data_IF_499113673467
#
_entry.id   IF_499113673467
#
_cell.length_a   1.000
_cell.length_b   1.000
_cell.length_c   1.000
_cell.angle_alpha   90.00
_cell.angle_beta   90.00
_cell.angle_gamma   90.00
#
_symmetry.space_group_name_H-M   'P 1'
#
loop_
_entity.id
_entity.type
_entity.pdbx_description
1 polymer ?
#
# COMPACT_ATOMS: atom_id res chain seq x y z
N UNK A 1 3.93 -14.41 -7.51
CA UNK A 1 5.24 -14.68 -6.60
C UNK A 1 5.31 -13.45 -6.36
N UNK A 2 5.27 -12.22 -7.47
CA UNK A 2 6.00 -10.58 -6.78
C UNK A 2 5.55 -10.09 -5.72
N UNK A 3 3.97 -10.19 -5.88
CA UNK A 3 3.12 -9.59 -4.81
C UNK A 3 3.57 -9.54 -3.53
N UNK A 4 3.93 -10.91 -3.12
CA UNK A 4 4.26 -11.61 -1.93
C UNK A 4 5.66 -11.06 -1.70
N UNK A 5 6.45 -10.83 -2.43
CA UNK A 5 7.91 -9.99 -2.23
C UNK A 5 8.00 -8.91 -2.27
N UNK A 6 6.77 -7.60 -2.95
CA UNK A 6 6.72 -6.61 -2.26
C UNK A 6 5.96 -6.39 -1.34
N UNK A 7 4.89 -7.34 -0.84
CA UNK A 7 4.16 -7.12 0.78
C UNK A 7 5.49 -7.03 1.73
N UNK A 8 6.32 -8.26 1.81
CA UNK A 8 6.76 -8.42 2.86
C UNK A 8 7.96 -7.67 3.10
N UNK A 9 8.85 -6.76 1.74
CA UNK A 9 9.43 -5.71 1.76
C UNK A 9 8.99 -4.35 2.66
N UNK A 10 7.87 -4.61 1.78
CA UNK A 10 6.79 -3.24 2.20
C UNK A 10 6.55 -2.97 3.65
N UNK A 11 6.27 -3.93 3.78
CA UNK A 11 5.90 -4.20 5.98
C UNK A 11 7.39 -4.37 6.61
N UNK A 12 8.61 -4.45 6.08
CA UNK A 12 10.06 -4.40 6.39
C UNK A 12 10.36 -3.58 6.26
N UNK A 13 10.16 -2.37 5.44
CA UNK A 13 10.16 -1.23 5.28
C UNK A 13 9.69 -0.38 6.11
N UNK A 14 8.22 -0.46 6.46
CA UNK A 14 7.67 0.33 7.31
C UNK A 14 7.92 0.08 8.45
N UNK A 15 8.09 -1.22 9.07
CA UNK A 15 8.79 -1.17 10.33
C UNK A 15 10.22 -0.67 10.46
N UNK A 16 11.03 -0.81 9.86
CA UNK A 16 12.22 0.29 9.71
C UNK A 16 12.18 1.40 9.59
N UNK A 17 11.26 2.00 9.05
CA UNK A 17 10.76 3.70 8.45
C UNK A 17 10.33 4.09 9.97
N UNK A 18 9.98 3.26 10.67
CA UNK A 18 8.76 3.72 11.98
C UNK A 18 10.37 3.63 13.09
N UNK A 19 10.84 2.75 13.14
CA UNK A 19 12.17 3.00 14.40
C UNK A 19 12.86 3.96 13.61
N UNK A 20 12.91 3.81 12.75
CA UNK A 20 14.12 5.61 12.38
C UNK A 20 13.46 6.81 13.23
N UNK A 21 11.78 7.00 12.32
CA UNK A 21 11.31 8.06 13.21
C UNK A 21 11.07 8.28 14.97
N UNK A 22 11.05 7.02 15.40
CA UNK A 22 10.87 7.29 16.93
C UNK A 22 12.42 7.35 17.32
N UNK A 23 13.52 6.88 16.95
CA UNK A 23 14.99 7.33 17.16
C UNK A 23 15.32 8.77 16.79
N UNK A 24 14.57 9.38 15.64
CA UNK A 24 15.31 10.81 15.09
C UNK A 24 14.72 11.99 16.17
N UNK A 25 14.85 13.03 16.38
CA UNK A 25 14.22 14.42 16.93
C UNK A 25 13.48 15.18 15.75
N UNK A 26 12.21 15.73 15.67
CA UNK A 26 11.28 14.95 16.82
C UNK A 26 10.77 13.99 17.10
N UNK A 27 10.87 13.34 18.02
CA UNK A 27 10.39 11.58 18.37
C UNK A 27 9.24 11.56 18.33
N UNK A 28 8.74 10.77 16.81
CA UNK A 28 7.03 10.73 16.76
C UNK A 28 6.89 9.95 17.46
N UNK A 29 5.83 9.96 18.24
CA UNK A 29 5.14 8.35 19.40
C UNK A 29 4.44 7.63 18.23
N UNK A 30 4.92 7.18 17.51
CA UNK A 30 3.12 6.02 16.74
C UNK A 30 3.02 5.62 17.54
N UNK A 31 1.18 6.19 18.10
CA UNK A 31 0.00 4.93 18.85
C UNK A 31 -0.41 4.07 18.84
N UNK A 32 0.03 2.93 17.66
CA UNK A 32 -0.53 1.68 17.33
C UNK A 32 1.00 0.54 17.15
N UNK A 33 0.45 -0.45 17.81
CA UNK A 33 1.62 -1.79 18.06
C UNK A 33 2.11 -2.12 16.89
N UNK A 34 3.53 -2.46 16.65
CA UNK A 34 4.64 -2.59 15.83
C UNK A 34 3.47 -4.10 14.53
N UNK A 35 2.61 -5.06 15.82
CA UNK A 35 2.21 -6.11 15.08
C UNK A 35 0.96 -5.48 14.01
N UNK A 36 0.38 -4.49 13.99
CA UNK A 36 -0.12 -4.39 12.87
C UNK A 36 0.28 -4.06 11.78
N UNK A 37 1.62 -3.96 11.49
CA UNK A 37 2.41 -3.71 10.14
C UNK A 37 2.05 -5.14 9.41
N UNK A 38 1.64 -6.07 9.88
CA UNK A 38 1.64 -7.32 9.65
C UNK A 38 0.39 -7.95 9.95
N UNK A 39 -0.58 -7.70 10.41
CA UNK A 39 -1.77 -8.87 10.92
C UNK A 39 -3.16 -7.48 10.57
N UNK A 40 -2.62 -6.26 10.30
CA UNK A 40 -3.22 -5.06 9.42
C UNK A 40 -3.66 -5.29 8.00
N UNK A 41 -3.09 -6.69 7.55
CA UNK A 41 -3.18 -6.94 5.91
C UNK A 41 -4.38 -7.88 5.57
N UNK A 42 -4.03 -9.19 6.58
CA UNK A 42 -4.83 -10.39 6.93
C UNK A 42 -6.62 -10.29 7.38
N UNK A 43 -6.49 -9.50 8.46
CA UNK A 43 -7.91 -9.04 9.01
C UNK A 43 -9.27 -8.10 8.54
N UNK A 44 -9.92 -9.14 7.61
CA UNK A 44 -10.86 -8.40 6.80
C UNK A 44 -11.31 -7.01 7.03
N UNK A 45 -11.60 -6.63 8.47
CA UNK A 45 -12.08 -5.63 9.27
C UNK A 45 -10.92 -4.39 9.30
N UNK A 46 -10.04 -5.09 9.93
CA UNK A 46 -8.76 -4.11 9.66
C UNK A 46 -7.95 -3.56 8.97
N UNK A 47 -7.72 -4.33 7.89
CA UNK A 47 -7.47 -3.87 6.44
C UNK A 47 -8.13 -2.60 5.69
N UNK A 48 -9.37 -2.57 6.33
CA UNK A 48 -9.89 -1.39 5.60
C UNK A 48 -9.50 0.18 6.01
N UNK A 49 -8.68 0.13 7.08
CA UNK A 49 -8.38 1.28 7.72
C UNK A 49 -7.01 1.32 8.48
N UNK A 50 -6.25 0.29 8.65
CA UNK A 50 -4.82 0.11 9.77
C UNK A 50 -3.89 0.22 8.47
N UNK A 51 -3.62 -0.51 7.24
CA UNK A 51 -2.71 -0.24 6.33
C UNK A 51 -2.68 1.41 6.65
N UNK A 52 -3.76 2.14 6.00
CA UNK A 52 -4.12 3.51 5.71
C UNK A 52 -3.46 4.36 6.61
N UNK A 53 -3.32 4.33 7.75
CA UNK A 53 -3.06 4.54 9.31
C UNK A 53 -1.72 4.43 9.57
N UNK A 54 -0.93 3.40 9.51
CA UNK A 54 0.48 3.08 9.21
C UNK A 54 0.63 4.23 8.23
N UNK A 55 0.71 3.57 6.93
CA UNK A 55 1.59 4.46 6.00
C UNK A 55 1.43 5.73 5.95
N UNK A 56 0.34 6.39 6.42
CA UNK A 56 -0.18 7.48 6.50
C UNK A 56 0.75 8.54 8.03
N UNK A 57 1.01 7.18 9.00
CA UNK A 57 1.57 8.02 9.98
C UNK A 57 3.02 8.25 9.83
N UNK A 58 3.54 7.12 9.08
CA UNK A 58 4.99 6.63 8.89
C UNK A 58 5.68 8.35 7.67
N UNK A 59 4.86 8.55 6.47
CA UNK A 59 4.25 9.37 5.73
C UNK A 59 4.30 10.92 6.52
N UNK A 60 3.49 10.77 7.47
CA UNK A 60 3.50 12.48 8.14
C UNK A 60 4.82 12.52 9.25
N UNK A 61 4.96 11.52 10.13
CA UNK A 61 6.03 11.82 10.49
C UNK A 61 7.55 12.30 9.93
N UNK A 62 7.75 11.30 8.76
CA UNK A 62 8.81 11.58 7.97
C UNK A 62 9.22 13.13 7.45
N UNK A 63 8.00 13.22 6.72
CA UNK A 63 7.56 14.41 5.51
C UNK A 63 7.10 16.07 6.49
N UNK A 64 6.04 15.88 7.54
CA UNK A 64 5.94 16.38 8.43
C UNK A 64 4.37 16.78 7.99
N UNK A 65 3.07 17.70 8.45
CA UNK A 65 2.19 17.73 8.39
C UNK A 65 1.53 18.44 7.09
N UNK A 66 2.40 18.71 6.58
CA UNK A 66 1.69 18.90 4.70
C UNK A 66 2.56 17.68 3.94
N UNK A 67 1.96 16.50 4.43
CA UNK A 67 2.52 15.06 3.60
C UNK A 67 0.74 15.03 2.84
N UNK A 68 0.87 14.68 1.44
CA UNK A 68 -0.21 14.28 0.75
C UNK A 68 -0.06 13.33 0.09
N UNK A 69 -1.35 12.64 -0.26
CA UNK A 69 -0.54 11.43 -1.53
C UNK A 69 -1.26 9.87 -1.14
N UNK A 70 -1.25 9.86 0.95
CA UNK A 70 -1.62 8.80 1.45
C UNK A 70 -2.70 8.40 1.53
N UNK A 71 -3.87 9.04 1.29
CA UNK A 71 -5.35 9.31 1.01
C UNK A 71 -5.33 8.85 -0.48
N UNK A 72 -4.97 9.71 -1.29
CA UNK A 72 -5.11 9.19 -2.77
C UNK A 72 -4.81 7.95 -2.90
N UNK A 73 -3.56 6.92 -2.39
CA UNK A 73 -3.17 5.73 -2.89
C UNK A 73 -4.35 5.11 -2.00
N UNK A 74 -4.50 5.40 -0.95
CA UNK A 74 -5.29 3.92 0.05
C UNK A 74 -6.83 3.91 -0.88
N UNK A 75 -7.28 4.93 -1.52
CA UNK A 75 -8.64 5.06 -2.37
C UNK A 75 -8.12 4.29 -3.39
N UNK A 76 -7.00 4.70 -4.40
CA UNK A 76 -6.95 3.80 -5.36
C UNK A 76 -6.53 1.94 -4.66
N UNK A 77 -6.09 1.85 -3.90
CA UNK A 77 -5.76 0.48 -3.22
C UNK A 77 -6.90 -0.12 -3.14
N UNK A 78 -8.00 0.45 -2.14
CA UNK A 78 -9.66 -0.01 -2.16
C UNK A 78 -10.31 0.13 -3.31
N UNK A 79 -9.94 0.82 -4.11
CA UNK A 79 -11.07 0.78 -5.60
C UNK A 79 -10.34 -0.53 -6.21
N UNK A 80 -8.54 -0.91 -6.83
CA UNK A 80 -8.05 -2.06 -6.95
C UNK A 80 -8.51 -3.36 -6.37
N UNK A 81 -8.98 -3.29 -5.29
CA UNK A 81 -9.45 -4.56 -4.83
C UNK A 81 -10.79 -5.35 -4.97
N UNK A 82 -11.48 -4.16 -4.67
CA UNK A 82 -13.29 -4.14 -5.36
C UNK A 82 -13.42 -4.32 -6.59
N UNK A 83 -12.30 -3.84 -7.38
CA UNK A 83 -12.76 -4.05 -8.73
C UNK A 83 -12.23 -5.66 -8.74
N UNK A 84 -11.06 -6.01 -8.29
CA UNK A 84 -10.66 -7.56 -8.31
C UNK A 84 -11.56 -8.36 -7.71
N UNK A 85 -12.40 -8.23 -6.83
CA UNK A 85 -13.49 -9.14 -6.27
C UNK A 85 -15.01 -9.07 -7.38
N UNK A 86 -15.12 -8.05 -8.23
CA UNK A 86 -15.99 -7.74 -8.86
C UNK A 86 -15.55 -8.33 -10.16
N UNK A 87 -14.62 -8.36 -10.53
CA UNK A 87 -13.95 -9.26 -11.78
C UNK A 87 -14.25 -10.75 -11.52
N UNK A 88 -13.74 -11.04 -10.24
CA UNK A 88 -13.67 -12.74 -9.76
C UNK A 88 -15.12 -12.99 -9.65
N UNK A 89 -16.24 -12.09 -9.34
CA UNK A 89 -17.54 -12.73 -9.31
C UNK A 89 -18.31 -12.97 -10.43
N UNK A 90 -17.95 -11.74 -11.71
CA UNK A 90 -18.55 -11.66 -12.51
C UNK A 90 -17.60 -13.18 -13.60
N UNK A 91 -16.40 -13.48 -13.41
CA UNK A 91 -15.70 -14.70 -13.85
C UNK A 91 -16.06 -15.98 -13.50
N UNK A 92 -16.65 -15.84 -12.09
CA UNK A 92 -17.13 -17.21 -11.70
C UNK A 92 -18.32 -17.41 -12.16
N UNK A 93 -19.13 -16.56 -12.52
CA UNK A 93 -20.57 -16.26 -12.66
C UNK A 93 -20.57 -17.29 -14.85
N UNK A 94 -19.54 -16.49 -15.24
CA UNK A 94 -19.62 -16.48 -16.87
C UNK A 94 -18.68 -18.51 -16.87
N UNK A 95 -18.24 -18.59 -16.04
CA UNK A 95 -17.38 -19.91 -16.38
C UNK A 95 -18.61 -21.38 -15.82
N UNK A 96 -19.88 -21.03 -15.21
CA UNK A 96 -20.33 -21.49 -14.73
C UNK A 96 -21.77 -21.74 -15.38
N UNK A 97 -21.68 -20.92 -16.72
CA UNK A 97 -23.22 -20.20 -17.86
C UNK A 97 -22.59 -20.24 -19.07
N UNK A 98 -21.44 -19.75 -19.67
CA UNK A 98 -21.10 -19.31 -21.22
C UNK A 98 -19.71 -19.40 -21.05
N UNK A 99 -18.29 -20.90 -21.56
CA UNK A 99 -17.09 -20.68 -21.55
C UNK A 99 -16.48 -19.31 -22.74
N UNK A 100 -17.33 -19.45 -23.68
CA UNK A 100 -17.20 -18.73 -24.72
C UNK A 100 -17.18 -17.22 -24.44
N UNK A 101 -18.16 -16.77 -23.90
CA UNK A 101 -17.84 -15.29 -23.16
C UNK A 101 -16.63 -14.55 -22.17
N UNK A 102 -16.52 -15.95 -21.45
CA UNK A 102 -15.26 -16.22 -20.37
C UNK A 102 -14.39 -15.93 -21.35
N UNK A 103 -14.52 -16.90 -22.23
CA UNK A 103 -12.76 -16.84 -23.18
C UNK A 103 -12.47 -15.05 -23.77
N UNK A 104 -13.57 -14.14 -23.80
CA UNK A 104 -13.36 -13.31 -25.03
C UNK A 104 -13.33 -11.84 -23.76
N UNK A 105 -14.02 -12.41 -22.71
CA UNK A 105 -13.91 -11.13 -21.56
C UNK A 105 -12.60 -10.86 -20.82
N UNK A 106 -12.50 -12.27 -20.56
CA UNK A 106 -11.09 -12.17 -19.89
C UNK A 106 -9.91 -11.47 -20.21
N UNK A 107 -9.51 -11.33 -21.42
CA UNK A 107 -7.97 -10.57 -21.42
C UNK A 107 -8.29 -9.37 -21.19
N UNK A 108 -9.72 -8.69 -21.24
CA UNK A 108 -9.93 -7.22 -20.98
C UNK A 108 -9.64 -6.63 -19.51
N UNK A 109 -10.85 -7.47 -19.23
CA UNK A 109 -10.48 -7.47 -17.37
C UNK A 109 -9.20 -7.37 -16.58
N UNK A 110 -8.33 -8.98 -17.06
CA UNK A 110 -6.76 -8.94 -16.74
C UNK A 110 -6.65 -7.14 -17.00
N UNK A 111 -6.56 -7.02 -18.16
CA UNK A 111 -5.67 -5.27 -18.71
C UNK A 111 -6.54 -4.92 -18.25
N UNK A 112 -7.48 -4.09 -17.35
CA UNK A 112 -8.24 -3.57 -16.64
C UNK A 112 -7.62 -3.49 -15.22
N UNK A 113 -7.55 -4.44 -14.92
CA UNK A 113 -6.81 -5.10 -13.15
C UNK A 113 -5.51 -4.68 -13.36
N UNK A 114 -4.91 -5.37 -14.47
CA UNK A 114 -3.34 -4.82 -14.46
C UNK A 114 -3.08 -3.24 -14.49
N UNK A 115 -4.08 -2.30 -15.33
CA UNK A 115 -3.15 -1.14 -15.21
C UNK A 115 -4.11 -0.54 -14.15
N UNK A 116 -4.81 -0.93 -13.24
CA UNK A 116 -4.80 -0.31 -11.94
C UNK A 116 -4.09 -0.40 -10.70
N UNK A 117 -3.58 -2.06 -10.76
CA UNK A 117 -2.78 -2.04 -10.01
C UNK A 117 -1.29 -1.73 -10.24
N UNK A 118 -0.76 -1.07 -11.51
CA UNK A 118 0.40 -0.48 -12.09
C UNK A 118 0.30 1.23 -11.87
N UNK A 119 -1.08 1.77 -11.30
CA UNK A 119 -1.14 3.19 -10.93
C UNK A 119 -1.38 3.26 -9.47
N UNK A 120 -2.03 2.07 -8.44
CA UNK A 120 -2.06 1.72 -7.26
C UNK A 120 -0.24 1.79 -6.86
N UNK A 121 0.24 0.56 -7.47
CA UNK A 121 2.08 0.35 -7.40
C UNK A 121 2.90 1.73 -7.34
N UNK A 122 2.13 2.87 -8.61
CA UNK A 122 3.50 3.90 -8.88
C UNK A 122 2.96 4.85 -7.84
N UNK A 123 1.80 5.26 -7.35
CA UNK A 123 1.25 5.82 -6.18
C UNK A 123 1.90 5.34 -4.88
N UNK A 124 2.24 4.33 -4.62
CA UNK A 124 3.02 3.66 -3.34
C UNK A 124 4.47 3.95 -3.64
N UNK A 125 5.35 3.65 -4.86
CA UNK A 125 6.31 3.54 -5.33
C UNK A 125 6.73 5.50 -4.96
N UNK A 126 5.80 6.25 -5.56
CA UNK A 126 6.35 8.04 -4.96
C UNK A 126 6.31 7.70 -3.58
N UNK A 127 5.57 7.25 -2.29
CA UNK A 127 4.78 7.74 -1.03
C UNK A 127 6.96 7.00 -0.52
N UNK A 128 7.18 5.75 -1.07
CA UNK A 128 8.02 5.62 -0.29
C UNK A 128 9.67 6.19 -0.60
N UNK A 129 9.76 6.39 -2.09
CA UNK A 129 11.00 7.35 -2.54
C UNK A 129 11.04 8.88 -1.80
N UNK A 130 9.39 9.44 -1.41
CA UNK A 130 9.67 10.82 -0.58
C UNK A 130 10.01 10.53 0.62
N UNK A 131 9.70 9.24 1.22
CA UNK A 131 10.13 9.52 2.57
C UNK A 131 11.35 9.10 2.98
N UNK A 132 12.41 7.96 2.13
CA UNK A 132 13.01 7.57 1.80
C UNK A 132 14.61 8.49 1.78
N UNK A 133 14.00 9.80 0.58
CA UNK A 133 14.78 10.86 0.18
C UNK A 133 14.68 11.74 1.65
N UNK A 134 13.76 11.94 2.37
CA UNK A 134 13.65 12.78 3.71
C UNK A 134 14.45 12.21 4.44
N UNK A 135 13.97 11.15 4.62
CA UNK A 135 15.14 10.23 6.40
C UNK A 135 16.85 10.47 5.51
N UNK A 136 16.71 10.40 4.40
CA UNK A 136 18.37 10.27 3.88
C UNK A 136 19.13 11.41 4.10
N UNK A 137 17.78 12.72 3.65
CA UNK A 137 18.41 14.32 4.25
C UNK A 137 18.51 14.15 5.41
N UNK A 138 17.90 14.20 6.68
CA UNK A 138 17.92 14.20 7.99
C UNK A 138 19.32 12.83 8.54
N UNK A 139 19.51 12.07 8.29
CA UNK A 139 20.51 11.02 8.46
C UNK A 139 21.90 12.04 7.77
N UNK A 140 22.04 12.52 6.92
CA UNK A 140 22.99 13.10 6.20
C UNK A 140 23.50 14.90 7.22
N UNK A 141 22.21 15.11 7.66
CA UNK A 141 22.13 16.59 8.48
C UNK A 141 22.60 16.35 9.62
N UNK A 142 22.27 14.82 10.07
CA UNK A 142 23.07 13.97 11.80
C UNK A 142 24.12 14.11 11.58
N UNK A 143 25.43 14.00 10.36
CA UNK A 143 26.34 13.73 10.46
C UNK A 143 27.65 15.01 10.12
N UNK A 144 26.56 15.95 9.99
CA UNK A 144 27.63 17.07 9.36
C UNK A 144 27.73 18.09 10.76
#
# INVERSE_FOLDING_TARGET
>A
MVQIRAFVVGCLWLGRSRRLAEALPPRYRHRKHQAFIWTGWFLPIVNFWYPYLVVRDVHRATVGPAARGAGAWWAWFLTTDVVAVAIYVVVAGFALSDSAQYASYLPWLEAALAALTAATGALWVRIVREVAARQRARVAALAA
#
